data_IF_811433238180
#
_entry.id   IF_811433238180
#
_cell.length_a   1.000
_cell.length_b   1.000
_cell.length_c   1.000
_cell.angle_alpha   90.00
_cell.angle_beta   90.00
_cell.angle_gamma   90.00
#
_symmetry.space_group_name_H-M   'P 1'
#
loop_
_entity.id
_entity.type
_entity.pdbx_description
1 polymer ?
#
# COMPACT_ATOMS: atom_id res chain seq x y z
N UNK A 1 24.01 -3.16 12.49
CA UNK A 1 23.02 -2.33 11.61
C UNK A 1 23.18 -0.61 12.32
N UNK A 2 23.23 -0.07 11.35
CA UNK A 2 22.49 1.41 11.92
C UNK A 2 21.31 1.78 11.88
N UNK A 3 21.36 2.79 12.12
CA UNK A 3 19.86 3.72 12.10
C UNK A 3 19.25 3.48 10.95
N UNK A 4 20.12 4.41 10.24
CA UNK A 4 19.46 4.84 8.56
C UNK A 4 19.53 3.68 7.61
N UNK A 5 20.16 2.78 7.65
CA UNK A 5 20.06 1.15 7.23
C UNK A 5 18.76 0.84 7.31
N UNK A 6 18.87 0.13 9.12
CA UNK A 6 17.52 -0.36 9.76
C UNK A 6 16.39 -0.12 9.43
N UNK A 7 15.95 1.84 9.10
CA UNK A 7 15.01 1.97 8.82
C UNK A 7 14.48 2.33 7.22
N UNK A 8 15.14 2.39 6.72
CA UNK A 8 14.75 1.51 5.09
C UNK A 8 14.91 0.03 5.26
N UNK A 9 15.54 -0.54 5.59
CA UNK A 9 15.16 -2.00 5.92
C UNK A 9 13.77 -2.40 6.71
N UNK A 10 12.89 -1.31 7.46
CA UNK A 10 12.05 -1.67 8.08
C UNK A 10 10.57 -0.25 7.36
N UNK A 11 10.77 0.43 6.33
CA UNK A 11 9.96 0.98 5.61
C UNK A 11 9.53 0.08 4.62
N UNK A 12 10.88 -0.48 4.01
CA UNK A 12 10.57 -1.71 2.89
C UNK A 12 9.62 -2.89 3.26
N UNK A 13 9.81 -3.58 4.37
CA UNK A 13 9.08 -4.45 5.20
C UNK A 13 7.80 -4.20 5.34
N UNK A 14 7.58 -2.69 6.06
CA UNK A 14 6.16 -2.50 6.13
C UNK A 14 4.88 -2.30 4.78
N UNK A 15 5.66 -1.55 4.22
CA UNK A 15 5.33 -1.37 2.20
C UNK A 15 4.74 -2.76 2.07
N UNK A 16 5.85 -3.88 2.18
CA UNK A 16 5.28 -5.17 1.84
C UNK A 16 4.22 -5.58 2.59
N UNK A 17 4.28 -5.51 3.52
CA UNK A 17 3.07 -6.28 5.01
C UNK A 17 1.84 -5.42 3.99
N UNK A 18 1.49 -4.47 3.81
CA UNK A 18 0.39 -3.83 3.58
C UNK A 18 -0.10 -3.51 1.95
N UNK A 19 1.11 -3.60 1.24
CA UNK A 19 0.82 -4.35 -0.17
C UNK A 19 0.04 -5.92 0.00
N UNK A 20 0.68 -6.82 1.22
CA UNK A 20 0.15 -8.15 1.32
C UNK A 20 -1.07 -8.17 1.98
N UNK A 21 -1.49 -7.31 2.37
CA UNK A 21 -2.69 -6.98 3.22
C UNK A 21 -3.94 -6.83 2.10
N UNK A 22 -3.42 -5.45 1.42
CA UNK A 22 -4.37 -5.47 0.04
C UNK A 22 -4.66 -6.88 -0.90
N UNK A 23 -3.55 -7.44 -1.07
CA UNK A 23 -3.99 -9.06 -2.27
C UNK A 23 -4.25 -9.82 -1.75
N UNK A 24 -4.02 -10.33 -0.45
CA UNK A 24 -5.06 -11.14 0.39
C UNK A 24 -6.39 -10.77 0.61
N UNK A 25 -7.20 -9.60 0.40
CA UNK A 25 -8.09 -9.14 0.80
C UNK A 25 -8.80 -9.07 -0.73
N UNK A 26 -8.24 -8.48 -1.81
CA UNK A 26 -8.33 -8.80 -3.12
C UNK A 26 -8.69 -10.23 -4.16
N UNK A 27 -7.78 -11.01 -3.50
CA UNK A 27 -8.08 -12.77 -3.69
C UNK A 27 -9.23 -13.34 -3.27
N UNK A 28 -9.96 -12.69 -2.24
CA UNK A 28 -11.28 -13.21 -1.75
C UNK A 28 -12.70 -12.87 -2.77
N UNK A 29 -11.97 -11.82 -3.42
CA UNK A 29 -12.88 -11.20 -4.07
C UNK A 29 -13.34 -11.83 -5.84
N UNK A 30 -14.79 -11.79 -6.98
CA UNK A 30 -14.45 -11.55 -7.81
C UNK A 30 -14.54 -10.65 -8.47
N UNK A 31 -14.76 -10.25 -9.83
CA UNK A 31 -14.39 -9.19 -10.27
C UNK A 31 -15.35 -8.40 -10.14
N UNK A 32 -16.83 -8.39 -9.75
CA UNK A 32 -17.51 -7.55 -9.99
C UNK A 32 -17.60 -6.97 -8.36
N UNK A 33 -16.99 -7.74 -7.41
CA UNK A 33 -16.97 -7.17 -6.30
C UNK A 33 -15.90 -6.27 -6.20
N UNK A 34 -14.53 -6.27 -7.11
CA UNK A 34 -13.63 -5.60 -7.25
C UNK A 34 -13.95 -3.70 -7.76
N UNK A 35 -15.29 -3.89 -8.79
CA UNK A 35 -15.93 -2.57 -9.12
C UNK A 35 -17.12 -2.32 -8.35
N UNK A 36 -17.58 -3.03 -7.10
CA UNK A 36 -18.60 -2.58 -6.40
C UNK A 36 -18.55 -1.20 -5.39
N UNK A 37 -19.60 -0.69 -5.83
CA UNK A 37 -19.48 0.55 -4.48
C UNK A 37 -20.56 0.55 -3.84
N UNK A 38 -20.36 0.92 -2.64
CA UNK A 38 -21.05 1.20 -1.57
C UNK A 38 -22.14 1.95 -1.86
N UNK A 39 -21.69 2.75 -2.61
CA UNK A 39 -22.34 4.03 -2.41
C UNK A 39 -22.55 5.10 -4.13
N UNK A 40 -22.50 6.01 -4.15
CA UNK A 40 -22.99 6.66 -5.72
C UNK A 40 -21.35 7.39 -5.17
N UNK A 41 -21.21 7.99 -3.84
CA UNK A 41 -19.86 8.94 -4.07
C UNK A 41 -19.16 8.03 -3.28
N UNK A 42 -19.12 6.72 -3.07
CA UNK A 42 -18.49 5.81 -2.73
C UNK A 42 -16.92 5.51 -3.36
N UNK A 43 -15.85 5.20 -3.59
CA UNK A 43 -14.74 4.26 -4.04
C UNK A 43 -14.77 2.82 -4.39
N UNK A 44 -15.26 2.17 -5.20
CA UNK A 44 -14.87 0.90 -5.60
C UNK A 44 -13.68 0.47 -4.96
N UNK A 45 -13.15 -0.90 -5.03
CA UNK A 45 -11.03 -1.30 -4.44
C UNK A 45 -10.85 -0.81 -6.03
N UNK A 46 -11.50 -0.93 -7.20
CA UNK A 46 -10.53 -1.05 -8.56
C UNK A 46 -10.63 0.86 -9.03
N UNK A 47 -11.27 1.28 -8.10
CA UNK A 47 -10.68 2.99 -8.09
C UNK A 47 -9.65 3.29 -7.17
N UNK A 48 -9.61 2.92 -5.68
CA UNK A 48 -8.56 3.00 -4.59
C UNK A 48 -7.14 2.33 -5.15
N UNK A 49 -7.24 1.72 -6.34
CA UNK A 49 -6.12 0.64 -6.84
C UNK A 49 -5.25 1.49 -7.62
N UNK A 50 -6.40 1.91 -8.54
CA UNK A 50 -5.94 2.87 -9.58
C UNK A 50 -5.24 4.44 -8.90
N UNK A 51 -6.01 4.95 -8.36
CA UNK A 51 -5.62 5.95 -7.21
C UNK A 51 -3.66 5.70 -6.52
N UNK A 52 -3.94 4.48 -6.00
CA UNK A 52 -2.88 4.26 -5.40
C UNK A 52 -1.43 4.41 -6.81
N UNK A 53 -1.85 3.80 -7.56
CA UNK A 53 -1.07 3.27 -8.81
C UNK A 53 -0.40 4.66 -9.28
N UNK A 54 -1.48 5.61 -9.31
CA UNK A 54 -1.29 6.88 -10.20
C UNK A 54 -0.37 7.72 -8.98
N UNK A 55 -0.64 7.80 -7.22
CA UNK A 55 0.63 8.07 -6.72
C UNK A 55 1.45 7.78 -6.27
N UNK A 56 1.93 6.40 -6.50
CA UNK A 56 3.02 5.36 -6.38
C UNK A 56 3.97 6.12 -7.53
N UNK A 57 3.57 5.63 -8.32
CA UNK A 57 4.34 6.19 -9.88
C UNK A 57 4.74 7.85 -10.10
N UNK A 58 3.89 8.77 -9.23
CA UNK A 58 3.92 9.98 -9.38
C UNK A 58 5.29 10.40 -8.28
N UNK A 59 4.94 9.67 -7.12
CA UNK A 59 5.66 9.98 -6.11
C UNK A 59 7.12 9.37 -5.91
N UNK A 60 6.92 8.14 -6.91
CA UNK A 60 8.51 7.69 -6.91
C UNK A 60 9.91 7.65 -7.89
N UNK A 61 8.95 7.87 -9.54
CA UNK A 61 9.59 7.83 -10.45
C UNK A 61 10.32 9.70 -10.37
N UNK A 62 11.65 9.16 -10.87
CA UNK A 62 12.79 10.12 -10.83
C UNK A 62 13.10 10.53 -9.35
N UNK A 63 12.75 10.04 -7.90
CA UNK A 63 12.29 10.14 -7.37
C UNK A 63 13.00 11.50 -6.09
N UNK A 64 15.18 11.31 -6.53
CA UNK A 64 15.89 12.26 -6.48
C UNK A 64 15.96 13.59 -6.69
N UNK A 65 14.86 13.47 -7.81
CA UNK A 65 15.46 14.38 -9.13
C UNK A 65 14.35 15.30 -9.43
N UNK A 66 13.17 14.96 -9.13
CA UNK A 66 12.44 15.91 -9.87
C UNK A 66 11.33 15.90 -8.52
N UNK A 67 10.28 16.75 -8.88
CA UNK A 67 8.96 16.66 -8.15
C UNK A 67 8.49 15.83 -7.99
N UNK A 68 7.55 15.14 -6.66
CA UNK A 68 7.04 13.94 -7.03
C UNK A 68 5.84 13.82 -7.01
N UNK A 69 5.28 15.78 -7.50
CA UNK A 69 3.91 15.64 -8.27
C UNK A 69 4.13 16.16 -10.00
N UNK A 70 4.35 14.50 -10.54
CA UNK A 70 4.46 14.74 -11.77
C UNK A 70 3.44 15.51 -12.98
N UNK A 71 3.89 16.12 -13.90
CA UNK A 71 3.13 17.01 -14.28
C UNK A 71 2.20 16.66 -15.38
N UNK A 72 2.15 14.75 -15.41
CA UNK A 72 1.67 13.77 -16.50
C UNK A 72 0.80 13.26 -15.66
N UNK A 73 0.66 13.42 -13.75
CA UNK A 73 -0.43 12.96 -12.98
C UNK A 73 -1.87 14.00 -13.11
N UNK A 74 -2.38 13.21 -14.08
CA UNK A 74 -3.57 13.55 -13.47
C UNK A 74 -4.94 13.06 -12.62
N UNK A 75 -4.87 13.42 -11.06
CA UNK A 75 -5.20 12.61 -10.23
C UNK A 75 -6.66 13.03 -10.34
N UNK A 76 -7.82 13.45 -10.98
CA UNK A 76 -9.03 13.81 -11.00
C UNK A 76 -9.40 12.36 -11.96
N UNK A 77 -8.63 11.96 -12.82
CA UNK A 77 -8.83 10.69 -13.62
C UNK A 77 -8.81 9.49 -12.91
N UNK A 78 -7.85 9.65 -11.69
CA UNK A 78 -7.64 8.63 -11.13
C UNK A 78 -8.66 7.78 -10.30
N UNK A 79 -10.06 8.58 -10.45
CA UNK A 79 -11.19 8.21 -9.75
C UNK A 79 -12.36 7.90 -10.95
N UNK A 80 -12.13 8.00 -11.94
CA UNK A 80 -12.59 7.60 -13.66
C UNK A 80 -12.41 6.09 -13.37
N UNK A 81 -13.02 5.16 -13.47
CA UNK A 81 -12.89 3.46 -13.52
C UNK A 81 -12.50 3.04 -15.27
N UNK A 82 -11.13 2.68 -15.00
CA UNK A 82 -10.57 2.98 -16.48
C UNK A 82 -9.76 1.14 -16.73
N UNK A 83 -9.50 0.57 -15.55
CA UNK A 83 -9.27 -0.74 -15.00
C UNK A 83 -10.20 -1.48 -15.53
N UNK A 84 -10.60 -2.26 -16.52
CA UNK A 84 -11.96 -3.26 -16.83
C UNK A 84 -11.99 -4.58 -16.30
N UNK A 85 -11.07 -5.73 -16.02
CA UNK A 85 -10.99 -6.47 -15.41
C UNK A 85 -9.58 -6.86 -14.18
N UNK A 86 -10.14 -8.19 -13.54
CA UNK A 86 -9.50 -8.26 -12.44
C UNK A 86 -7.70 -8.65 -12.82
N UNK A 87 -7.48 -8.67 -14.44
CA UNK A 87 -6.12 -8.71 -14.62
C UNK A 87 -5.11 -7.82 -15.02
N UNK A 88 -6.41 -6.69 -15.38
CA UNK A 88 -5.66 -5.48 -15.60
C UNK A 88 -5.14 -4.36 -14.08
N UNK A 89 -5.75 -4.87 -13.35
CA UNK A 89 -5.90 -4.19 -12.20
C UNK A 89 -4.95 -4.75 -10.88
N UNK A 90 -4.49 -6.27 -11.22
CA UNK A 90 -3.35 -6.53 -10.57
C UNK A 90 -1.77 -6.37 -11.18
N UNK A 91 -2.02 -6.28 -12.53
CA UNK A 91 -1.00 -5.93 -12.90
C UNK A 91 -0.71 -4.46 -12.96
N UNK A 92 -2.01 -3.39 -12.90
CA UNK A 92 -1.41 -1.98 -12.65
C UNK A 92 -0.81 -1.77 -10.81
N UNK A 93 -1.29 -3.09 -10.51
CA UNK A 93 -0.95 -2.86 -8.57
C UNK A 93 0.53 -3.31 -9.02
N UNK A 94 0.93 -4.41 -9.28
CA UNK A 94 2.24 -4.76 -9.45
C UNK A 94 3.17 -3.59 -9.57
N UNK A 95 2.55 -2.92 -11.00
CA UNK A 95 3.61 -1.79 -11.48
C UNK A 95 3.67 -0.46 -10.74
N UNK A 96 2.72 -0.31 -9.92
CA UNK A 96 2.75 0.70 -8.86
C UNK A 96 3.41 0.72 -7.57
N UNK A 97 3.56 -0.43 -7.30
CA UNK A 97 4.67 -1.17 -6.10
C UNK A 97 6.23 -1.55 -6.80
N UNK A 98 6.10 -1.87 -8.06
CA UNK A 98 7.97 -2.02 -8.33
C UNK A 98 8.29 -0.58 -8.65
N UNK A 99 7.72 0.52 -8.97
CA UNK A 99 8.11 1.75 -8.83
C UNK A 99 8.55 1.56 -7.35
N UNK A 100 7.96 1.67 -6.29
CA UNK A 100 7.87 2.08 -5.20
C UNK A 100 9.26 1.48 -4.35
N UNK A 101 9.21 -0.09 -4.94
CA UNK A 101 10.23 -0.99 -4.41
C UNK A 101 11.88 -0.86 -5.16
N UNK A 102 11.81 -0.46 -6.57
CA UNK A 102 12.85 0.04 -6.93
C UNK A 102 13.69 1.21 -6.06
N UNK A 103 12.86 2.19 -5.73
CA UNK A 103 13.25 3.33 -5.31
C UNK A 103 13.96 3.13 -3.92
N UNK A 104 13.66 2.25 -3.47
CA UNK A 104 13.69 2.04 -1.81
C UNK A 104 14.95 1.11 -1.86
N UNK A 105 15.04 0.34 -2.97
CA UNK A 105 16.42 -0.73 -2.89
C UNK A 105 17.67 -0.06 -3.81
N UNK A 106 17.03 1.25 -4.06
CA UNK A 106 18.48 1.82 -4.46
C UNK A 106 18.69 2.95 -4.36
N UNK A 107 17.62 3.51 -2.93
CA UNK A 107 18.30 4.51 -1.59
C UNK A 107 19.57 4.23 -1.13
N UNK A 108 20.29 5.11 -1.15
CA UNK A 108 21.96 4.89 0.07
C UNK A 108 21.26 5.58 1.92
N UNK A 109 21.68 5.30 2.59
CA UNK A 109 21.33 5.51 3.89
C UNK A 109 21.58 6.79 4.02
N UNK A 110 22.73 7.49 3.32
CA UNK A 110 22.91 9.07 3.57
C UNK A 110 21.66 10.10 3.12
N UNK A 111 20.88 9.08 1.69
CA UNK A 111 20.23 10.11 1.37
C UNK A 111 18.43 10.54 2.09
N UNK A 112 19.00 9.83 2.82
CA UNK A 112 17.42 9.93 3.83
C UNK A 112 17.29 11.60 4.54
N UNK A 113 18.39 12.13 4.58
CA UNK A 113 18.36 13.79 4.70
C UNK A 113 18.54 13.87 3.57
N UNK A 114 18.51 13.84 2.09
CA UNK A 114 18.19 14.71 1.18
C UNK A 114 17.12 15.06 1.10
N UNK A 115 17.15 16.72 0.59
CA UNK A 115 16.22 17.19 0.44
C UNK A 115 15.08 16.61 -1.27
N UNK A 116 14.00 16.25 -1.20
CA UNK A 116 12.75 16.25 -2.46
C UNK A 116 11.87 17.24 -2.21
N UNK A 117 10.82 17.18 -3.29
CA UNK A 117 10.23 17.95 -3.82
C UNK A 117 8.85 17.16 -3.35
N UNK A 118 7.81 17.96 -3.29
CA UNK A 118 6.01 17.09 -3.34
C UNK A 118 5.52 18.75 -3.50
N UNK A 119 5.48 18.74 -4.35
CA UNK A 119 3.78 19.90 -5.20
C UNK A 119 4.69 21.34 -4.90
N UNK A 120 6.37 21.87 -4.68
CA UNK A 120 7.35 22.39 -5.35
C UNK A 120 7.25 22.12 -3.07
N UNK A 121 7.09 22.00 -2.19
CA UNK A 121 7.01 21.90 -0.95
C UNK A 121 8.15 20.81 -0.88
N UNK A 122 9.25 21.60 0.11
CA UNK A 122 10.32 20.18 0.19
C UNK A 122 10.52 19.57 1.50
N UNK A 123 10.74 18.49 1.23
CA UNK A 123 10.80 17.41 1.91
C UNK A 123 11.87 16.25 2.52
N UNK A 124 12.50 16.25 3.78
CA UNK A 124 13.55 15.08 3.75
C UNK A 124 12.92 13.87 2.82
N UNK A 125 13.82 13.15 2.48
CA UNK A 125 13.67 11.35 1.81
C UNK A 125 12.59 10.66 3.06
N UNK A 126 13.34 10.49 3.93
CA UNK A 126 12.68 10.03 5.26
C UNK A 126 11.17 10.56 5.62
N UNK A 127 10.88 11.87 5.43
CA UNK A 127 9.58 12.27 5.50
C UNK A 127 8.55 11.73 3.90
N UNK A 128 9.24 12.20 3.27
CA UNK A 128 8.48 11.82 2.14
C UNK A 128 8.31 10.14 1.85
N UNK A 129 8.59 9.27 2.77
CA UNK A 129 8.36 7.61 2.62
C UNK A 129 7.60 7.92 3.23
N UNK A 130 7.67 8.22 4.88
CA UNK A 130 6.80 8.07 6.03
C UNK A 130 5.53 8.72 5.19
N UNK A 131 5.33 9.61 4.63
CA UNK A 131 4.15 10.04 4.12
C UNK A 131 3.42 9.50 3.36
N UNK A 132 3.50 8.50 2.63
CA UNK A 132 3.53 6.96 1.47
C UNK A 132 3.02 6.14 1.96
N UNK A 133 4.15 5.64 3.40
CA UNK A 133 4.02 4.41 4.18
C UNK A 133 2.19 4.62 4.81
N UNK A 134 2.17 5.57 5.62
CA UNK A 134 0.64 6.63 6.02
C UNK A 134 -0.28 6.69 5.36
N UNK A 135 0.14 6.92 3.90
CA UNK A 135 -1.16 7.02 2.62
C UNK A 135 -1.32 5.55 2.27
N UNK A 136 -0.59 5.04 1.69
CA UNK A 136 -0.83 3.03 1.27
C UNK A 136 -1.53 2.47 2.38
N UNK A 137 -0.82 2.45 3.82
CA UNK A 137 -1.79 1.95 5.44
C UNK A 137 -3.09 1.97 4.82
N UNK A 138 -3.45 3.29 4.61
CA UNK A 138 -4.97 4.02 5.04
C UNK A 138 -5.41 3.28 3.74
N UNK A 139 -5.49 3.58 2.44
CA UNK A 139 -5.89 2.67 1.49
C UNK A 139 -5.83 1.58 1.54
N UNK A 140 -4.74 0.93 1.93
CA UNK A 140 -4.99 -0.67 2.41
C UNK A 140 -5.86 -1.31 3.28
N UNK A 141 -6.11 -0.25 4.17
CA UNK A 141 -7.17 -0.75 5.48
C UNK A 141 -8.94 -0.16 4.66
N UNK A 142 -8.60 0.77 3.71
CA UNK A 142 -9.95 0.84 2.76
C UNK A 142 -10.48 -0.38 2.10
N UNK A 143 -9.72 -1.35 1.19
CA UNK A 143 -9.63 -2.17 1.25
C UNK A 143 -10.34 -3.25 1.71
N UNK A 144 -8.87 -3.71 2.52
CA UNK A 144 -9.64 -4.30 3.56
C UNK A 144 -10.78 -4.64 4.23
N UNK A 145 -11.45 -3.23 4.46
CA UNK A 145 -12.77 -3.15 4.94
C UNK A 145 -13.48 -3.64 3.83
N UNK A 146 -13.68 -3.01 2.88
CA UNK A 146 -14.64 -3.03 1.96
C UNK A 146 -14.51 -4.56 1.42
N UNK A 147 -13.44 -5.39 0.97
CA UNK A 147 -13.60 -6.29 0.78
C UNK A 147 -14.35 -7.41 2.30
N UNK A 148 -13.90 -7.20 3.31
CA UNK A 148 -14.63 -7.91 4.49
C UNK A 148 -16.34 -7.52 4.39
N UNK A 149 -16.62 -6.29 4.44
CA UNK A 149 -17.72 -5.61 4.29
C UNK A 149 -18.63 -6.67 3.16
N UNK A 150 -18.23 -6.66 1.62
CA UNK A 150 -18.53 -7.93 0.81
C UNK A 150 -18.77 -9.07 1.21
N UNK A 151 -17.50 -9.95 1.42
CA UNK A 151 -17.31 -11.13 2.19
C UNK A 151 -18.71 -11.79 3.44
N UNK A 152 -18.90 -10.45 4.15
CA UNK A 152 -19.52 -10.95 5.50
C UNK A 152 -19.23 -11.70 6.32
N UNK A 153 -19.99 -12.75 6.26
CA UNK A 153 -19.63 -14.01 7.12
C UNK A 153 -18.83 -15.17 6.10
N UNK A 154 -18.36 -14.90 4.94
CA UNK A 154 -17.62 -15.71 4.21
C UNK A 154 -15.85 -15.40 4.16
N UNK A 155 -15.67 -13.97 4.69
CA UNK A 155 -14.37 -13.83 4.83
C UNK A 155 -13.66 -14.46 5.52
N UNK A 156 -12.08 -14.73 4.99
CA UNK A 156 -11.18 -15.13 6.12
C UNK A 156 -10.62 -14.22 6.02
N UNK A 157 -10.10 -14.56 7.73
CA UNK A 157 -9.43 -13.14 8.95
C UNK A 157 -7.95 -13.53 8.23
N UNK A 158 -7.16 -12.51 7.81
CA UNK A 158 -5.76 -12.63 7.52
C UNK A 158 -5.09 -12.04 8.82
N UNK A 159 -5.65 -12.24 10.15
CA UNK A 159 -5.22 -11.73 10.82
C UNK A 159 -5.90 -12.92 12.46
N UNK A 160 -5.70 -12.56 13.55
CA UNK A 160 -6.14 -13.57 14.63
C UNK A 160 -7.97 -13.51 14.54
N UNK A 161 -8.75 -14.51 14.54
CA UNK A 161 -10.21 -14.62 14.26
C UNK A 161 -10.97 -14.16 15.08
N UNK A 162 -12.14 -13.83 15.64
CA UNK A 162 -12.37 -12.79 16.52
C UNK A 162 -12.67 -14.82 17.52
N UNK A 163 -12.38 -14.11 18.81
CA UNK A 163 -12.45 -14.92 20.07
C UNK A 163 -11.45 -15.98 19.84
N UNK A 164 -10.55 -15.98 18.67
CA UNK A 164 -9.56 -16.50 18.84
C UNK A 164 -7.92 -16.01 19.29
N UNK A 165 -8.12 -15.02 19.85
CA UNK A 165 -6.39 -14.37 20.10
C UNK A 165 -6.28 -15.07 21.70
N UNK A 166 -6.69 -15.68 22.76
CA UNK A 166 -6.02 -16.20 23.94
C UNK A 166 -5.28 -17.67 22.96
N UNK A 167 -6.05 -18.23 22.50
CA UNK A 167 -5.45 -19.81 21.88
C UNK A 167 -4.08 -19.29 21.21
N UNK A 168 -4.34 -18.48 20.26
CA UNK A 168 -3.34 -18.08 19.46
C UNK A 168 -2.00 -17.74 20.28
N UNK A 169 -2.44 -16.52 21.61
CA UNK A 169 -1.33 -15.98 22.28
C UNK A 169 -0.26 -17.49 22.91
N UNK A 170 -0.96 -18.26 23.42
CA UNK A 170 -0.54 -19.10 24.22
C UNK A 170 0.12 -20.16 22.96
N UNK A 171 -0.02 -20.38 22.03
CA UNK A 171 0.47 -20.97 20.36
C UNK A 171 1.99 -19.91 20.87
N UNK A 172 1.80 -18.58 20.66
CA UNK A 172 3.29 -18.34 20.19
C UNK A 172 4.73 -18.42 21.55
N UNK A 173 3.11 -18.10 22.55
CA UNK A 173 4.50 -17.50 24.20
C UNK A 173 4.71 -19.15 24.59
N UNK A 174 4.17 -20.15 23.56
CA UNK A 174 4.53 -21.42 24.26
C UNK A 174 6.12 -22.08 22.94
N UNK A 175 6.07 -21.07 22.51
CA UNK A 175 6.95 -21.19 21.30
C UNK A 175 8.60 -20.12 21.77
N UNK A 176 7.80 -19.48 22.28
CA UNK A 176 8.78 -18.54 23.01
C UNK A 176 9.70 -18.72 24.37
N UNK A 177 9.79 -20.04 24.65
CA UNK A 177 10.31 -20.33 25.40
C UNK A 177 11.34 -21.39 25.23
N UNK A 178 12.51 -20.90 24.49
CA UNK A 178 13.86 -21.35 23.90
C UNK A 178 14.63 -20.00 24.10
N UNK A 179 15.21 -19.86 24.54
CA UNK A 179 16.67 -18.97 24.63
C UNK A 179 16.90 -18.05 23.12
#
# INVERSE_FOLDING_TARGET
MDLPTHYLANARKELLRFKGIAEKSMQQLNEEDLHYRPGKEDNSIAVIVQHMVGNMRSRFTNFLTEDGEKTWRNRESEFETTLQNKSELLQAWESGWDCVFHTLDNLKPHQLMQEVKIRNEAHLVIEAINRQLAHYAYHTGQIAYLAKSIRGKDWESMSIPKGESERFNKKMFEKGSRD
#
